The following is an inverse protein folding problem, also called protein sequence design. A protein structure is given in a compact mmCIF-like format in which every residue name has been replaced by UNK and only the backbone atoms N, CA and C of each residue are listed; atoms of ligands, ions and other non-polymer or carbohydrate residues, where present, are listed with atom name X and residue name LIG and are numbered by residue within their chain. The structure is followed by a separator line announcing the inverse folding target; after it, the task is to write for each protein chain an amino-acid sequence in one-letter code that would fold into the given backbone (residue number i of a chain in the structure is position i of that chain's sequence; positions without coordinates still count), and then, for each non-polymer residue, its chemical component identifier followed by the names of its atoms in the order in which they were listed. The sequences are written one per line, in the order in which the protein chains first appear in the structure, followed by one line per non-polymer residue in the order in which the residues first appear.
data_IF_873400605115
#
_entry.id   IF_873400605115
#
_cell.length_a   1.000
_cell.length_b   1.000
_cell.length_c   1.000
_cell.angle_alpha   90.00
_cell.angle_beta   90.00
_cell.angle_gamma   90.00
#
_symmetry.space_group_name_H-M   'P 1'
#
loop_
_entity.id
_entity.type
_entity.pdbx_description
1 polymer ?
#
# COMPACT_ATOMS: atom_id res chain seq x y z
N UNK A 1 -17.66 -8.10 12.82
CA UNK A 1 -19.30 -7.21 12.90
C UNK A 1 -20.23 -8.16 13.58
N UNK A 2 -20.42 -9.82 13.46
CA UNK A 2 -21.51 -10.65 14.64
C UNK A 2 -20.89 -10.03 15.82
N UNK A 3 -19.20 -10.79 16.22
CA UNK A 3 -19.45 -10.48 17.19
C UNK A 3 -19.30 -9.47 18.09
N UNK A 4 -19.38 -8.31 17.09
CA UNK A 4 -19.56 -6.72 17.86
C UNK A 4 -20.78 -6.10 18.42
N UNK A 5 -21.90 -6.89 17.31
CA UNK A 5 -23.21 -6.93 17.68
C UNK A 5 -23.56 -7.89 18.73
N UNK A 6 -23.04 -8.98 19.23
CA UNK A 6 -23.72 -10.08 20.20
C UNK A 6 -22.64 -9.22 21.16
N UNK A 7 -21.59 -8.60 21.68
CA UNK A 7 -21.11 -7.95 23.01
C UNK A 7 -21.77 -6.34 22.58
N UNK A 8 -23.12 -5.63 22.04
CA UNK A 8 -23.22 -4.82 22.20
C UNK A 8 -22.67 -3.24 21.91
N UNK A 9 -21.94 -3.95 20.55
CA UNK A 9 -20.86 -2.63 19.82
C UNK A 9 -21.98 -1.80 19.01
N UNK A 10 -21.68 -0.86 18.82
CA UNK A 10 -22.58 0.29 17.69
C UNK A 10 -21.93 0.00 16.75
N UNK A 11 -22.78 -0.76 15.44
CA UNK A 11 -22.11 -1.48 14.25
C UNK A 11 -22.27 0.10 13.21
N UNK A 12 -22.77 1.13 13.66
CA UNK A 12 -22.40 2.03 12.61
C UNK A 12 -21.51 2.85 12.69
N UNK A 13 -20.42 2.70 13.79
CA UNK A 13 -19.29 3.40 14.20
C UNK A 13 -17.84 2.31 13.81
N UNK A 14 -18.22 1.55 12.88
CA UNK A 14 -17.39 0.47 12.71
C UNK A 14 -16.90 0.51 11.25
N UNK A 15 -15.77 0.97 10.92
CA UNK A 15 -15.81 0.96 9.66
C UNK A 15 -14.22 0.17 9.11
N UNK A 16 -14.50 -0.84 7.85
CA UNK A 16 -13.50 -1.25 7.51
C UNK A 16 -13.00 -1.31 5.55
N UNK A 17 -11.52 -1.07 5.54
CA UNK A 17 -11.53 -1.11 3.75
C UNK A 17 -10.33 -3.02 3.86
N UNK A 18 -10.57 -3.45 2.55
CA UNK A 18 -9.88 -4.84 1.79
C UNK A 18 -8.72 -4.15 1.04
N UNK A 19 -7.66 -4.38 1.28
CA UNK A 19 -6.67 -3.55 0.35
C UNK A 19 -6.39 -4.66 -0.32
N UNK A 20 -6.58 -3.98 -2.15
CA UNK A 20 -5.78 -4.74 -2.84
C UNK A 20 -4.92 -4.49 -3.82
N UNK A 21 -4.30 -5.17 -3.64
CA UNK A 21 -2.88 -4.43 -4.61
C UNK A 21 -2.89 -4.61 -5.79
N UNK A 22 -2.73 -3.80 -6.72
CA UNK A 22 -3.11 -3.79 -8.56
C UNK A 22 -1.44 -3.90 -9.26
N UNK A 23 -0.98 -2.63 -9.25
CA UNK A 23 0.51 -2.97 -9.99
C UNK A 23 1.07 -3.79 -9.82
N UNK A 24 1.46 -4.48 -9.28
CA UNK A 24 2.24 -5.66 -8.84
C UNK A 24 1.88 -7.15 -9.02
N UNK A 25 0.67 -6.88 -9.60
CA UNK A 25 -0.03 -8.37 -10.11
C UNK A 25 0.05 -8.22 -11.27
N UNK A 26 0.12 -7.08 -12.49
CA UNK A 26 0.46 -7.27 -13.70
C UNK A 26 1.99 -7.21 -13.94
N UNK A 27 3.01 -6.59 -12.81
CA UNK A 27 4.44 -6.53 -12.80
C UNK A 27 5.12 -7.89 -12.93
N UNK A 28 4.43 -8.57 -11.86
CA UNK A 28 4.62 -9.80 -11.96
C UNK A 28 3.81 -11.21 -13.10
N UNK A 29 2.98 -10.67 -13.73
CA UNK A 29 2.40 -11.72 -14.78
C UNK A 29 3.00 -11.54 -16.17
N UNK A 30 3.55 -10.10 -16.53
CA UNK A 30 3.99 -9.46 -17.60
C UNK A 30 5.33 -10.33 -17.61
N UNK A 31 5.86 -10.39 -16.46
CA UNK A 31 7.19 -10.90 -16.11
C UNK A 31 7.51 -12.37 -16.76
N UNK A 32 6.29 -13.40 -15.94
CA UNK A 32 5.83 -14.42 -16.57
C UNK A 32 5.85 -14.62 -17.58
N UNK A 33 4.77 -14.22 -18.53
CA UNK A 33 4.25 -13.87 -20.07
C UNK A 33 5.72 -13.50 -20.93
N UNK A 34 6.82 -13.07 -20.92
CA UNK A 34 7.97 -13.07 -21.48
C UNK A 34 7.32 -12.30 -22.60
N UNK A 35 8.43 -11.91 -23.42
CA UNK A 35 8.40 -11.22 -24.43
C UNK A 35 7.53 -11.69 -25.47
N UNK A 36 7.58 -12.71 -25.81
CA UNK A 36 6.18 -13.26 -26.91
C UNK A 36 5.00 -13.29 -26.54
N UNK A 37 4.28 -12.86 -25.48
CA UNK A 37 3.20 -13.15 -24.88
C UNK A 37 2.16 -11.79 -25.80
N UNK A 38 1.12 -12.68 -26.44
CA UNK A 38 -0.38 -11.62 -27.09
C UNK A 38 -0.03 -10.60 -26.20
N UNK A 39 0.04 -9.07 -27.27
CA UNK A 39 -0.17 -8.11 -27.00
C UNK A 39 -1.33 -7.85 -25.78
N UNK A 40 -2.32 -8.28 -25.96
CA UNK A 40 -3.56 -8.38 -25.35
C UNK A 40 -3.48 -8.49 -23.81
N UNK A 41 -2.88 -9.76 -23.58
CA UNK A 41 -2.64 -10.31 -21.77
C UNK A 41 -1.79 -9.84 -21.36
N UNK A 42 -1.12 -8.73 -21.57
CA UNK A 42 -0.09 -7.90 -21.18
C UNK A 42 -0.59 -6.83 -20.45
N UNK A 43 -0.38 -6.57 -18.96
CA UNK A 43 -1.07 -5.54 -18.11
C UNK A 43 -2.65 -5.32 -18.40
N UNK A 44 -2.99 -6.69 -18.63
CA UNK A 44 -4.23 -6.99 -18.51
C UNK A 44 -5.00 -7.75 -17.15
N UNK A 45 -4.02 -8.51 -16.14
CA UNK A 45 -4.09 -9.26 -14.90
C UNK A 45 -4.88 -8.84 -13.87
N UNK A 46 -4.20 -7.67 -13.14
CA UNK A 46 -4.48 -6.65 -12.31
C UNK A 46 -6.29 -6.03 -12.58
N UNK A 47 -6.57 -5.51 -13.57
CA UNK A 47 -7.82 -5.11 -13.83
C UNK A 47 -8.79 -5.97 -13.62
N UNK A 48 -8.27 -7.14 -14.33
CA UNK A 48 -9.53 -8.39 -14.58
C UNK A 48 -9.52 -8.62 -13.00
N UNK A 49 -8.47 -9.08 -12.31
CA UNK A 49 -8.72 -9.33 -10.91
C UNK A 49 -9.41 -8.65 -10.02
N UNK A 50 -9.02 -6.80 -10.23
CA UNK A 50 -10.06 -5.99 -9.40
C UNK A 50 -11.39 -6.12 -9.87
N UNK A 51 -11.88 -6.23 -11.13
CA UNK A 51 -13.28 -6.26 -11.54
C UNK A 51 -13.63 -7.71 -10.94
N UNK A 52 -12.84 -8.92 -11.01
CA UNK A 52 -13.88 -10.19 -10.13
C UNK A 52 -13.84 -9.73 -8.73
N UNK A 53 -12.98 -9.20 -7.94
CA UNK A 53 -12.91 -8.95 -6.51
C UNK A 53 -14.01 -8.37 -6.59
N UNK A 54 -14.42 -7.53 -7.31
CA UNK A 54 -15.41 -6.12 -6.98
C UNK A 54 -16.98 -7.17 -7.29
N UNK A 55 -16.96 -8.17 -8.03
CA UNK A 55 -18.57 -8.79 -7.99
C UNK A 55 -18.27 -9.72 -7.53
N UNK A 56 -17.37 -10.08 -6.90
CA UNK A 56 -17.69 -11.03 -4.98
C UNK A 56 -17.82 -10.36 -3.91
N UNK A 57 -17.69 -8.94 -4.08
CA UNK A 57 -17.95 -7.97 -3.04
C UNK A 57 -19.54 -7.48 -3.45
N UNK A 58 -20.04 -7.14 -4.39
CA UNK A 58 -21.40 -7.45 -4.96
C UNK A 58 -22.34 -8.30 -4.23
N UNK A 59 -21.65 -9.57 -4.85
CA UNK A 59 -22.70 -10.96 -4.18
C UNK A 59 -22.38 -10.79 -2.74
N UNK A 60 -21.48 -11.06 -2.13
CA UNK A 60 -21.33 -10.64 -0.96
C UNK A 60 -22.18 -9.78 0.08
N UNK A 61 -22.44 -8.67 -0.66
CA UNK A 61 -24.07 -7.78 0.23
C UNK A 61 -25.12 -8.57 -0.27
N UNK A 62 -25.00 -9.18 -1.06
CA UNK A 62 -26.66 -9.53 -1.34
C UNK A 62 -26.92 -10.88 -0.59
N UNK A 63 -25.89 -11.29 0.27
CA UNK A 63 -26.04 -12.49 1.06
C UNK A 63 -26.87 -11.77 2.32
N UNK A 64 -27.56 -13.03 3.03
CA UNK A 64 -29.00 -12.53 3.81
C UNK A 64 -27.89 -12.29 5.41
N UNK A 65 -26.67 -12.87 5.68
CA UNK A 65 -25.70 -12.68 6.25
C UNK A 65 -25.26 -11.04 6.47
N UNK A 66 -24.85 -10.82 5.21
CA UNK A 66 -24.58 -9.24 5.39
C UNK A 66 -25.55 -8.55 5.40
N UNK A 67 -27.18 -8.65 4.64
CA UNK A 67 -28.25 -7.89 4.88
C UNK A 67 -28.76 -8.17 6.36
N UNK A 68 -28.95 -8.70 7.12
CA UNK A 68 -28.84 -8.83 8.57
C UNK A 68 -28.19 -7.87 9.73
N UNK A 69 -26.67 -7.71 9.21
CA UNK A 69 -25.93 -6.45 10.10
C UNK A 69 -25.91 -5.36 9.30
N UNK A 70 -26.25 -5.07 7.78
CA UNK A 70 -27.00 -3.47 7.53
C UNK A 70 -27.63 -3.45 8.18
N UNK A 71 -28.96 -4.04 8.18
CA UNK A 71 -30.04 -3.67 9.06
C UNK A 71 -30.07 -2.86 11.23
N UNK A 72 -28.93 -3.71 10.96
CA UNK A 72 -28.15 -3.30 12.59
C UNK A 72 -27.14 -2.10 12.32
N UNK A 73 -26.79 -1.19 11.18
CA UNK A 73 -26.28 -0.04 10.62
C UNK A 73 -25.32 -0.50 10.12
N UNK A 74 -24.13 -1.44 10.67
CA UNK A 74 -23.28 -2.14 9.79
C UNK A 74 -23.17 -1.58 8.26
N UNK A 75 -21.73 -1.06 8.24
CA UNK A 75 -21.21 -0.72 6.91
C UNK A 75 -20.17 -1.70 6.34
N UNK A 76 -20.60 -1.65 4.88
CA UNK A 76 -19.66 -2.93 4.11
C UNK A 76 -18.25 -2.44 4.18
N UNK A 77 -17.63 -3.67 4.45
CA UNK A 77 -16.10 -3.36 4.35
C UNK A 77 -15.60 -2.95 2.54
N UNK A 78 -15.54 -1.86 2.17
CA UNK A 78 -15.02 -1.37 1.35
C UNK A 78 -13.71 -2.09 0.51
N UNK A 79 -13.85 -2.00 -1.09
CA UNK A 79 -12.57 -2.71 -1.28
C UNK A 79 -11.77 -1.57 -1.93
N UNK A 80 -10.25 -1.63 -1.33
CA UNK A 80 -9.40 -0.09 -1.64
C UNK A 80 -8.07 -0.60 -2.80
N UNK A 81 -8.31 0.09 -3.61
CA UNK A 81 -7.23 -0.25 -4.62
C UNK A 81 -5.87 0.07 -4.31
N UNK A 82 -4.97 -0.53 -3.86
CA UNK A 82 -3.99 0.11 -3.49
C UNK A 82 -2.51 -0.40 -4.59
N UNK A 83 -1.41 0.02 -4.96
CA UNK A 83 -0.51 0.41 -5.07
C UNK A 83 -0.86 0.45 -7.00
N UNK A 84 -2.15 2.02 -6.76
CA UNK A 84 -2.02 2.13 -8.03
C UNK A 84 -1.23 2.93 -8.95
N UNK A 85 0.08 3.11 -8.60
CA UNK A 85 0.89 3.87 -9.12
C UNK A 85 1.36 2.63 -10.74
N UNK A 86 1.69 2.96 -11.95
CA UNK A 86 1.72 2.33 -13.01
C UNK A 86 3.43 2.40 -13.42
N UNK A 87 3.54 1.02 -13.09
CA UNK A 87 5.05 0.45 -12.81
C UNK A 87 5.96 0.17 -14.64
N UNK A 88 5.11 0.16 -15.18
CA UNK A 88 5.60 0.05 -17.05
C UNK A 88 5.25 1.13 -17.71
N UNK A 89 5.91 2.17 -18.64
CA UNK A 89 5.96 3.66 -19.16
C UNK A 89 4.98 3.20 -20.49
N UNK A 90 4.94 1.91 -20.72
CA UNK A 90 4.17 1.50 -21.78
C UNK A 90 2.78 1.78 -22.31
N UNK A 91 2.38 2.02 -20.53
CA UNK A 91 0.88 2.25 -20.04
C UNK A 91 0.63 3.67 -19.60
N UNK A 92 -0.57 3.57 -19.89
CA UNK A 92 -1.10 4.91 -19.73
C UNK A 92 -1.51 5.12 -17.92
N UNK A 93 -0.60 5.92 -17.57
CA UNK A 93 -0.26 6.55 -16.02
C UNK A 93 -1.74 6.65 -15.15
N UNK A 94 -2.79 6.61 -15.49
CA UNK A 94 -3.79 7.04 -15.02
C UNK A 94 -4.59 5.29 -15.09
N UNK A 95 -4.28 4.33 -16.03
CA UNK A 95 -5.14 3.92 -15.86
C UNK A 95 -5.77 2.87 -14.51
N UNK A 96 -5.19 2.29 -13.66
CA UNK A 96 -5.80 1.93 -12.86
C UNK A 96 -6.27 2.66 -11.30
N UNK A 97 -6.66 3.99 -11.92
CA UNK A 97 -7.62 4.67 -11.46
C UNK A 97 -8.86 4.62 -12.36
N UNK A 98 -8.78 5.16 -13.63
CA UNK A 98 -9.51 5.34 -14.40
C UNK A 98 -10.27 3.91 -15.45
N UNK A 99 -9.40 2.94 -15.26
CA UNK A 99 -10.18 1.18 -15.16
C UNK A 99 -10.99 0.25 -14.24
N UNK A 100 -10.73 1.37 -12.92
CA UNK A 100 -11.23 0.76 -11.58
C UNK A 100 -12.25 1.47 -10.59
N UNK A 101 -13.44 2.15 -11.90
CA UNK A 101 -13.81 3.35 -10.65
C UNK A 101 -15.36 2.15 -10.50
N UNK A 102 -16.20 1.91 -9.41
CA UNK A 102 -17.40 1.67 -8.78
C UNK A 102 -17.74 2.38 -7.77
N UNK A 103 -18.96 2.23 -7.15
CA UNK A 103 -19.73 2.32 -6.07
C UNK A 103 -18.81 1.79 -4.87
N UNK A 104 -18.72 2.99 -3.82
CA UNK A 104 -18.38 2.10 -2.45
C UNK A 104 -17.12 1.24 -2.63
N UNK A 105 -15.92 1.80 -3.41
CA UNK A 105 -14.57 1.69 -3.73
C UNK A 105 -13.63 3.15 -2.91
N UNK A 106 -12.27 2.31 -3.00
CA UNK A 106 -11.72 3.84 -2.83
C UNK A 106 -10.56 2.87 -3.79
N UNK A 107 -9.86 4.39 -3.62
CA UNK A 107 -8.44 4.23 -3.85
C UNK A 107 -7.03 5.16 -3.38
N UNK A 108 -6.26 4.58 -3.13
CA UNK A 108 -5.11 4.97 -2.75
C UNK A 108 -3.87 5.37 -3.24
N UNK A 109 -4.13 6.45 -3.81
CA UNK A 109 -3.21 7.40 -4.89
C UNK A 109 -1.99 7.60 -4.63
N UNK A 110 -0.67 6.95 -5.54
CA UNK A 110 0.24 7.73 -4.85
C UNK A 110 0.31 9.31 -5.64
N UNK A 111 1.01 10.27 -4.86
CA UNK A 111 0.97 11.29 -5.41
C UNK A 111 0.85 11.56 -6.75
N UNK A 112 1.52 11.27 -7.55
CA UNK A 112 2.81 11.31 -9.00
C UNK A 112 0.88 10.88 -10.11
N UNK A 113 0.56 9.63 -8.95
CA UNK A 113 -0.79 8.79 -9.95
C UNK A 113 -1.97 10.33 -9.53
N UNK A 114 -1.94 10.70 -8.62
CA UNK A 114 -3.09 11.65 -8.13
C UNK A 114 -2.83 12.67 -9.26
N UNK A 115 -1.89 13.34 -9.30
CA UNK A 115 -1.47 14.68 -10.09
C UNK A 115 -1.91 14.09 -11.96
N UNK A 116 -1.21 12.80 -12.33
CA UNK A 116 -1.91 12.74 -13.83
C UNK A 116 -3.01 12.23 -13.96
N UNK A 117 -4.06 11.47 -13.16
CA UNK A 117 -5.59 11.90 -13.01
C UNK A 117 -5.93 13.01 -13.15
N UNK A 118 -6.09 14.18 -12.20
CA UNK A 118 -6.15 15.24 -11.90
C UNK A 118 -5.56 16.11 -13.41
N UNK A 119 -4.94 15.88 -14.03
CA UNK A 119 -4.48 16.49 -15.22
C UNK A 119 -5.34 15.98 -16.66
N UNK A 120 -4.84 15.04 -16.75
CA UNK A 120 -5.65 14.37 -17.94
C UNK A 120 -6.63 13.07 -17.46
N UNK A 121 -6.74 12.62 -16.08
CA UNK A 121 -7.69 11.33 -16.64
C UNK A 121 -9.28 11.79 -16.96
N UNK A 122 -9.64 10.64 -17.65
CA UNK A 122 -10.82 10.26 -18.07
C UNK A 122 -12.06 9.30 -16.98
N UNK A 123 -12.39 9.90 -16.73
CA UNK A 123 -13.43 9.74 -15.42
C UNK A 123 -14.81 9.58 -16.44
N UNK A 124 -15.56 8.40 -16.84
CA UNK A 124 -16.68 8.31 -17.89
C UNK A 124 -17.84 7.57 -16.92
N UNK A 125 -17.75 7.44 -15.62
CA UNK A 125 -18.44 7.06 -14.36
C UNK A 125 -18.03 5.51 -14.21
N UNK A 126 -19.02 4.04 -14.14
CA UNK A 126 -18.49 2.39 -13.36
C UNK A 126 -17.55 2.11 -14.90
N UNK A 127 -16.67 2.27 -14.69
CA UNK A 127 -15.88 1.21 -15.35
C UNK A 127 -15.35 -0.05 -14.96
N UNK A 128 -16.11 -0.66 -14.01
CA UNK A 128 -16.21 -2.08 -13.38
C UNK A 128 -17.39 -2.87 -13.88
N UNK A 129 -18.65 -2.47 -13.53
CA UNK A 129 -19.46 -3.08 -13.41
C UNK A 129 -19.69 -3.39 -15.00
N UNK A 130 -20.37 -4.71 -15.40
CA UNK A 130 -20.45 -4.92 -16.76
C UNK A 130 -19.29 -5.98 -17.79
N UNK A 131 -18.07 -5.82 -16.78
CA UNK A 131 -17.03 -6.50 -17.46
C UNK A 131 -16.34 -7.54 -16.99
N UNK A 132 -17.54 -8.51 -15.97
CA UNK A 132 -17.34 -9.62 -15.49
C UNK A 132 -16.38 -10.89 -16.38
N UNK A 133 -17.49 -11.13 -17.17
CA UNK A 133 -17.01 -12.68 -18.06
C UNK A 133 -15.67 -11.99 -19.23
N UNK A 134 -15.60 -10.68 -19.16
CA UNK A 134 -14.22 -10.60 -20.04
C UNK A 134 -13.28 -10.46 -19.33
N UNK A 135 -13.32 -10.44 -17.85
CA UNK A 135 -12.19 -10.66 -16.74
C UNK A 135 -11.86 -11.82 -16.64
N UNK A 136 -12.82 -12.66 -16.31
CA UNK A 136 -13.07 -14.34 -16.33
C UNK A 136 -12.07 -14.90 -17.53
N UNK A 137 -12.53 -14.33 -18.70
CA UNK A 137 -11.59 -14.49 -19.97
C UNK A 137 -10.16 -14.38 -20.09
N UNK A 138 -10.04 -12.81 -19.21
CA UNK A 138 -8.42 -12.65 -19.08
C UNK A 138 -7.81 -13.96 -18.70
N UNK A 139 -8.31 -14.33 -17.12
CA UNK A 139 -7.94 -15.03 -16.26
C UNK A 139 -7.40 -16.27 -16.89
N UNK A 140 -8.76 -16.96 -17.47
CA UNK A 140 -8.65 -18.28 -18.57
C UNK A 140 -7.05 -18.08 -19.81
N UNK A 141 -7.47 -17.26 -20.04
CA UNK A 141 -6.42 -16.95 -21.05
C UNK A 141 -4.98 -17.07 -20.70
N UNK A 142 -4.86 -16.29 -19.75
CA UNK A 142 -3.39 -16.45 -18.96
C UNK A 142 -3.37 -17.87 -18.33
N UNK A 143 -4.40 -18.68 -17.79
CA UNK A 143 -3.67 -20.02 -17.87
C UNK A 143 -3.43 -20.97 -18.68
N UNK A 144 -4.14 -20.47 -20.12
CA UNK A 144 -3.73 -21.70 -21.37
C UNK A 144 -2.54 -21.15 -22.20
N UNK A 145 -1.75 -19.27 -21.45
CA UNK A 145 -0.68 -19.13 -21.74
C UNK A 145 0.58 -19.62 -20.82
N UNK A 146 0.23 -20.20 -19.99
CA UNK A 146 1.31 -21.20 -18.87
C UNK A 146 1.29 -20.19 -17.71
N UNK A 147 -0.06 -19.16 -17.61
CA UNK A 147 0.83 -18.43 -15.94
C UNK A 147 -0.67 -19.40 -15.32
N UNK A 148 0.02 -19.82 -14.32
CA UNK A 148 -0.64 -20.06 -12.76
C UNK A 148 -0.95 -18.83 -12.48
N UNK A 149 -2.09 -18.66 -12.62
CA UNK A 149 -2.62 -16.77 -11.48
C UNK A 149 -2.39 -17.32 -9.99
N UNK A 150 -2.41 -19.06 -9.32
CA UNK A 150 -3.00 -18.42 -8.28
C UNK A 150 -1.28 -19.08 -7.56
N UNK A 151 -0.32 -19.43 -8.37
CA UNK A 151 0.96 -19.16 -7.94
C UNK A 151 1.67 -17.95 -7.86
N UNK A 152 1.43 -16.55 -8.79
CA UNK A 152 1.26 -15.37 -8.88
C UNK A 152 0.83 -14.84 -7.56
N UNK A 153 -0.60 -14.84 -7.39
CA UNK A 153 -1.11 -14.23 -6.04
C UNK A 153 -0.32 -15.16 -4.61
N UNK A 154 -0.03 -16.29 -4.34
CA UNK A 154 0.87 -17.06 -3.32
C UNK A 154 2.15 -16.14 -3.47
N UNK A 155 2.94 -15.95 -4.82
CA UNK A 155 4.86 -15.70 -4.68
C UNK A 155 4.25 -13.61 -4.08
N UNK A 156 3.31 -13.41 -4.40
CA UNK A 156 3.18 -11.77 -4.38
C UNK A 156 2.55 -11.32 -2.95
N UNK A 157 1.92 -12.41 -2.05
CA UNK A 157 1.79 -12.32 -0.77
C UNK A 157 2.97 -12.40 0.13
N UNK A 158 3.49 -13.76 0.15
CA UNK A 158 5.28 -13.95 0.50
C UNK A 158 5.98 -12.97 0.28
N UNK A 159 6.36 -12.25 -0.92
CA UNK A 159 6.76 -11.09 -1.13
C UNK A 159 6.74 -10.26 -1.02
N UNK A 160 5.60 -9.83 -0.27
CA UNK A 160 5.04 -8.98 0.21
C UNK A 160 5.19 -8.79 1.47
N UNK A 161 5.12 -9.90 2.60
CA UNK A 161 4.97 -9.74 3.46
C UNK A 161 7.01 -10.11 3.85
N UNK A 162 7.63 -10.35 3.62
CA UNK A 162 9.10 -10.09 3.45
C UNK A 162 9.49 -8.80 3.30
N UNK A 163 9.03 -7.89 2.23
CA UNK A 163 9.17 -6.65 1.60
C UNK A 163 8.94 -5.91 3.23
N UNK A 164 7.65 -6.31 4.04
CA UNK A 164 7.21 -5.25 4.70
C UNK A 164 7.69 -5.56 6.30
N UNK A 165 8.57 -7.02 5.97
CA UNK A 165 9.45 -7.43 7.44
C UNK A 165 10.72 -6.43 6.95
N UNK A 166 11.13 -6.22 6.09
CA UNK A 166 12.60 -5.87 5.79
C UNK A 166 12.43 -4.41 6.39
N UNK A 167 11.50 -3.96 5.22
CA UNK A 167 11.13 -2.13 5.79
C UNK A 167 10.73 -1.87 7.63
N UNK A 168 10.06 -2.53 7.86
CA UNK A 168 10.20 -2.79 10.03
C UNK A 168 11.37 -2.76 10.44
N UNK A 169 12.08 -3.68 10.31
CA UNK A 169 13.71 -4.02 10.76
C UNK A 169 14.42 -2.71 10.35
N UNK A 170 14.42 -2.23 9.32
CA UNK A 170 15.19 -0.99 8.80
C UNK A 170 14.37 0.59 9.43
N UNK A 171 13.20 0.45 9.56
CA UNK A 171 12.26 1.59 10.42
C UNK A 171 12.80 1.95 12.04
N UNK A 172 12.89 0.70 12.56
CA UNK A 172 13.31 0.37 14.44
C UNK A 172 14.69 0.14 13.99
N UNK A 173 15.75 -0.53 13.20
CA UNK A 173 17.34 -0.14 13.42
C UNK A 173 17.60 1.50 13.39
N UNK A 174 16.69 2.60 12.52
CA UNK A 174 16.97 3.70 12.22
C UNK A 174 16.12 4.15 13.46
N UNK A 175 15.58 4.09 14.14
CA UNK A 175 15.07 4.45 15.61
C UNK A 175 15.63 4.64 16.67
N UNK A 176 16.45 3.06 16.43
CA UNK A 176 17.01 2.64 17.87
C UNK A 176 18.37 3.81 17.78
N UNK A 177 19.35 3.48 16.60
CA UNK A 177 20.39 4.70 16.38
C UNK A 177 20.12 6.05 16.53
N UNK A 178 18.70 6.36 16.06
CA UNK A 178 18.07 7.87 16.68
C UNK A 178 18.30 8.31 18.07
N UNK A 179 18.00 7.31 18.48
CA UNK A 179 17.93 7.35 20.21
C UNK A 179 19.40 7.39 20.69
N UNK A 180 19.70 6.60 20.24
CA UNK A 180 21.27 5.78 21.03
C UNK A 180 22.24 7.17 20.80
N UNK A 181 22.09 8.09 19.64
CA UNK A 181 22.48 9.07 19.02
C UNK A 181 22.38 9.93 20.13
N UNK A 182 20.89 10.63 20.35
CA UNK A 182 20.47 11.41 21.10
C UNK A 182 20.77 11.18 22.93
N UNK A 183 21.05 10.23 23.49
CA UNK A 183 21.32 10.10 24.60
C UNK A 183 22.69 10.19 24.60
N UNK A 184 23.46 9.70 23.75
CA UNK A 184 25.04 10.08 24.26
C UNK A 184 25.34 12.12 24.06
N UNK A 185 24.53 12.37 22.78
CA UNK A 185 24.42 14.07 23.28
C UNK A 185 24.23 14.41 24.28
N UNK A 186 23.05 14.04 25.05
CA UNK A 186 22.59 13.96 26.55
C UNK A 186 23.90 13.80 27.79
N UNK A 187 24.22 12.75 27.55
CA UNK A 187 25.55 12.48 28.09
C UNK A 187 26.43 13.16 28.04
N UNK A 188 26.82 13.93 27.02
CA UNK A 188 27.85 14.70 26.68
C UNK A 188 27.87 16.28 27.48
N UNK A 189 26.47 16.78 26.92
CA UNK A 189 26.44 17.63 27.38
C UNK A 189 26.26 18.34 29.08
N UNK A 190 25.92 16.85 29.59
CA UNK A 190 25.88 16.13 31.36
C UNK A 190 27.63 16.74 31.96
N UNK A 191 28.64 16.83 31.10
CA UNK A 191 30.00 16.77 31.31
C UNK A 191 30.27 18.54 32.12
N UNK A 192 30.53 18.37 32.89
CA UNK A 192 31.17 19.88 33.19
C UNK A 192 32.33 20.19 32.61
N UNK A 193 32.18 21.60 32.18
CA UNK A 193 33.58 22.40 31.30
C UNK A 193 34.62 22.08 32.23
N UNK A 194 35.62 21.27 31.83
CA UNK A 194 37.24 20.87 32.93
C UNK A 194 37.30 22.55 32.97
N UNK A 195 37.67 23.16 34.17
CA UNK A 195 38.18 24.35 34.39
C UNK A 195 39.55 24.05 33.98
N UNK A 196 40.27 24.80 32.44
CA UNK A 196 41.60 24.67 32.38
C UNK A 196 42.77 25.11 33.77
N UNK A 197 43.98 24.42 33.81
CA UNK A 197 44.65 24.42 35.21
C UNK A 197 45.03 25.80 35.11
N UNK A 198 44.54 26.80 36.22
CA UNK A 198 45.04 28.18 36.43
C UNK A 198 46.61 28.38 36.16
N UNK A 199 47.11 29.11 35.05
CA UNK A 199 48.39 29.85 34.86
C UNK A 199 48.94 30.45 36.44
N UNK A 200 50.01 30.16 37.16
CA UNK A 200 50.15 31.01 38.00
C UNK A 200 50.50 32.28 37.62
N UNK A 201 49.93 33.37 38.11
CA UNK A 201 50.86 34.66 37.90
C UNK A 201 51.93 35.15 38.79
N UNK A 202 53.32 35.03 38.63
CA UNK A 202 54.37 35.14 39.25
C UNK A 202 54.99 36.27 38.93
N UNK A 203 54.47 37.68 39.90
CA UNK A 203 55.27 38.91 39.85
C UNK A 203 56.04 39.16 39.63
N UNK A 204 56.65 40.52 38.62
CA UNK A 204 57.73 41.37 38.24
C UNK A 204 58.25 41.68 39.31
N UNK A 205 59.45 41.22 40.15
CA UNK A 205 60.41 42.07 40.85
C UNK A 205 61.49 42.84 40.66
N UNK A 206 61.16 44.07 40.27
CA UNK A 206 62.30 44.47 39.90
C UNK A 206 63.71 45.00 40.89
N UNK A 207 64.69 45.18 40.01
CA UNK A 207 65.84 45.77 40.41
C UNK A 207 66.64 45.80 41.32
N UNK A 208 68.01 45.69 41.98
CA UNK A 208 68.95 46.22 42.35
C UNK A 208 70.03 45.47 42.22
N UNK A 209 71.22 45.67 41.65
CA UNK A 209 72.32 46.63 41.44
C UNK A 209 73.02 46.11 40.52
#
# INVERSE_FOLDING_TARGET
LEQARANGHDLAGIQSVASFFISRVDTEVDRRLGEDARDYLRGAAAIANARLAYEKFETMLLSPRWRALEADGAHPQRLLWASTGVKDPAYFDTRYVTELIAARTVNTMPEETLRAVADHGVVDGDSISGTYDTSRTVLDKLTLAGVDYDDVVRGLEAEGLRKFEVAWNDLTSTVALLLDDARAQIDRSRIPAQIPPSFPVTAVQTREV
#
